data_IF_485379989834
#
_entry.id   IF_485379989834
#
_cell.length_a   1.000
_cell.length_b   1.000
_cell.length_c   1.000
_cell.angle_alpha   90.00
_cell.angle_beta   90.00
_cell.angle_gamma   90.00
#
_symmetry.space_group_name_H-M   'P 1'
#
loop_
_entity.id
_entity.type
_entity.pdbx_description
1 polymer ?
#
# COMPACT_ATOMS: atom_id res chain seq x y z
N UNK A 1 -10.11 -4.35 -13.74
CA UNK A 1 -9.81 -4.90 -12.71
C UNK A 1 -8.52 -4.29 -12.62
N UNK A 2 -8.36 -3.67 -11.57
CA UNK A 2 -6.97 -3.21 -10.83
C UNK A 2 -6.77 -3.30 -9.43
N UNK A 3 -5.37 -3.87 -9.07
CA UNK A 3 -5.14 -4.35 -7.40
C UNK A 3 -4.33 -3.58 -7.39
N UNK A 4 -3.79 -2.61 -6.31
CA UNK A 4 -2.90 -2.41 -5.88
C UNK A 4 -2.01 -3.23 -5.04
N UNK A 5 -1.30 -3.85 -5.85
CA UNK A 5 0.21 -4.75 -4.68
C UNK A 5 1.04 -3.50 -3.71
N UNK A 6 1.55 -4.29 -2.45
CA UNK A 6 2.27 -3.42 -1.60
C UNK A 6 3.17 -4.38 -0.82
N UNK A 7 4.74 -3.65 -0.14
CA UNK A 7 5.17 -4.38 0.65
C UNK A 7 6.18 -3.37 1.71
N UNK A 8 6.33 -3.99 2.51
CA UNK A 8 7.72 -3.10 3.24
C UNK A 8 7.50 -1.96 3.49
N UNK A 9 6.23 -1.49 4.11
CA UNK A 9 5.76 -0.48 4.67
C UNK A 9 6.08 -0.27 5.87
N UNK A 10 7.27 -0.74 6.75
CA UNK A 10 7.48 -0.75 8.10
C UNK A 10 6.73 0.66 9.09
N UNK A 11 5.31 0.43 9.50
CA UNK A 11 5.11 1.59 10.13
C UNK A 11 4.97 2.81 9.35
N UNK A 12 6.08 3.23 8.32
CA UNK A 12 5.93 4.52 7.39
C UNK A 12 4.60 4.84 6.71
N UNK A 13 4.10 5.92 7.64
CA UNK A 13 2.36 6.34 7.59
C UNK A 13 2.66 7.23 6.25
N UNK A 14 3.48 8.14 6.76
CA UNK A 14 3.79 8.83 5.21
C UNK A 14 3.97 8.45 3.81
N UNK A 15 4.33 7.45 4.15
CA UNK A 15 4.84 6.59 2.47
C UNK A 15 3.75 5.79 1.99
N UNK A 16 2.77 5.26 2.85
CA UNK A 16 2.14 4.47 2.92
C UNK A 16 0.97 5.95 1.93
N UNK A 17 0.44 6.48 2.92
CA UNK A 17 -0.14 7.67 2.50
C UNK A 17 -0.14 8.26 0.97
N UNK A 18 1.68 8.40 0.81
CA UNK A 18 1.62 8.83 -0.58
C UNK A 18 0.97 8.06 -1.90
N UNK A 19 1.36 6.69 -1.68
CA UNK A 19 0.90 5.38 -2.32
C UNK A 19 -0.14 5.68 -2.48
N UNK A 20 -1.08 5.32 -1.73
CA UNK A 20 -3.00 5.30 -1.59
C UNK A 20 -3.47 6.43 -2.86
N UNK A 21 -2.76 7.45 -2.39
CA UNK A 21 -3.16 8.62 -3.22
C UNK A 21 -2.58 8.68 -4.89
N UNK A 22 -1.44 8.17 -4.95
CA UNK A 22 -1.20 7.72 -6.39
C UNK A 22 -1.71 6.69 -6.62
N UNK A 23 -2.45 5.63 -5.97
CA UNK A 23 -2.88 4.66 -6.87
C UNK A 23 -4.03 5.17 -7.08
N UNK A 24 -4.69 5.76 -6.78
CA UNK A 24 -6.10 6.04 -7.02
C UNK A 24 -7.16 5.04 -6.66
N UNK A 25 -8.17 5.25 -7.69
CA UNK A 25 -9.19 3.75 -7.35
C UNK A 25 -8.71 2.68 -7.79
N UNK A 26 -8.79 1.80 -7.06
CA UNK A 26 -8.44 0.21 -7.42
C UNK A 26 -9.72 -0.61 -6.35
N UNK A 27 -9.82 -2.16 -7.10
CA UNK A 27 -10.63 -2.80 -6.80
C UNK A 27 -9.93 -3.64 -5.28
N UNK A 28 -9.04 -3.67 -5.16
CA UNK A 28 -8.55 -4.67 -4.06
C UNK A 28 -6.73 -3.91 -3.66
N UNK A 29 -6.64 -3.92 -2.12
CA UNK A 29 -5.26 -3.91 -2.15
C UNK A 29 -4.80 -5.37 -1.71
N UNK A 30 -3.27 -5.61 -1.65
CA UNK A 30 -2.89 -6.88 -1.67
C UNK A 30 -1.76 -5.95 -1.01
N UNK A 31 -1.02 -6.51 0.80
CA UNK A 31 -0.39 -6.26 1.13
C UNK A 31 0.54 -7.67 1.34
N UNK A 32 1.53 -7.43 0.76
CA UNK A 32 2.54 -8.95 0.93
C UNK A 32 3.63 -8.94 2.61
N UNK A 33 3.57 -8.05 3.47
CA UNK A 33 3.86 -8.30 4.83
C UNK A 33 4.98 -6.99 5.38
N UNK A 34 5.25 -7.08 6.09
CA UNK A 34 6.42 -6.21 6.81
C UNK A 34 5.56 -5.04 6.85
N UNK A 35 4.14 -4.93 7.44
CA UNK A 35 3.50 -3.77 7.45
C UNK A 35 4.00 -2.91 9.13
N UNK A 36 4.54 -3.77 10.22
CA UNK A 36 4.97 -3.08 11.15
C UNK A 36 6.07 -4.38 11.59
N UNK A 37 7.22 -3.89 13.04
CA UNK A 37 7.98 -4.12 13.22
C UNK A 37 8.34 -4.08 14.73
#
# INVERSE_FOLDING_TARGET
>A
MKILVMSDIHGNINALDAVLKEAGKVERVWCLGDLVG
#
